data_IF_068636476019
#
_entry.id   IF_068636476019
#
_cell.length_a   1.000
_cell.length_b   1.000
_cell.length_c   1.000
_cell.angle_alpha   90.00
_cell.angle_beta   90.00
_cell.angle_gamma   90.00
#
_symmetry.space_group_name_H-M   'P 1'
#
loop_
_entity.id
_entity.type
_entity.pdbx_description
1 polymer ?
#
# COMPACT_ATOMS: atom_id res chain seq x y z
N UNK A 1 3.92 -17.84 8.17
CA UNK A 1 3.86 -16.62 6.78
C UNK A 1 5.17 -15.81 6.90
N UNK A 2 6.04 -15.65 5.81
CA UNK A 2 6.99 -14.80 5.66
C UNK A 2 6.72 -13.66 6.24
N UNK A 3 7.43 -13.07 7.22
CA UNK A 3 6.78 -11.15 7.41
C UNK A 3 7.16 -10.17 6.28
N UNK A 4 6.21 -9.26 5.91
CA UNK A 4 6.68 -8.49 4.65
C UNK A 4 7.81 -7.47 5.07
N UNK A 5 8.51 -6.75 4.58
CA UNK A 5 9.69 -6.38 4.68
C UNK A 5 9.29 -4.67 4.89
N UNK A 6 8.77 -4.30 5.22
CA UNK A 6 8.32 -2.94 5.78
C UNK A 6 8.95 -1.70 5.74
N UNK A 7 8.92 -0.76 4.92
CA UNK A 7 10.08 0.71 5.66
C UNK A 7 8.94 1.40 5.99
N UNK A 8 9.16 2.15 7.09
CA UNK A 8 8.43 3.26 7.87
C UNK A 8 8.68 4.68 6.43
N UNK A 9 7.45 4.93 6.36
CA UNK A 9 7.72 6.68 5.76
C UNK A 9 7.93 7.21 7.33
N UNK A 10 9.03 8.15 7.23
CA UNK A 10 8.89 9.56 7.80
C UNK A 10 8.17 10.60 8.58
N UNK A 11 6.74 10.64 7.34
CA UNK A 11 5.71 11.26 7.73
C UNK A 11 4.57 10.67 6.94
N UNK A 12 3.40 10.19 7.90
CA UNK A 12 2.04 9.38 7.07
C UNK A 12 1.63 10.22 6.12
N UNK A 13 0.88 9.36 4.61
CA UNK A 13 0.39 10.13 3.79
C UNK A 13 -0.75 9.97 3.94
N UNK A 14 -1.70 10.74 3.94
CA UNK A 14 -3.40 10.83 4.18
C UNK A 14 -4.14 9.92 2.70
N UNK A 15 -4.98 9.01 3.40
CA UNK A 15 -5.81 8.28 2.24
C UNK A 15 -6.94 8.78 2.70
N UNK A 16 -8.00 9.10 1.26
CA UNK A 16 -9.39 9.90 1.15
C UNK A 16 -9.87 8.65 0.77
N UNK A 17 -11.22 8.30 0.84
CA UNK A 17 -12.19 8.19 0.34
C UNK A 17 -12.67 8.63 -1.17
N UNK A 18 -13.66 8.21 -2.16
CA UNK A 18 -14.02 9.02 -2.98
C UNK A 18 -14.95 10.42 -2.73
N UNK A 19 -15.45 10.40 -1.32
CA UNK A 19 -16.36 11.13 -1.00
C UNK A 19 -15.66 11.96 0.00
N UNK A 20 -14.68 11.94 -0.45
CA UNK A 20 -13.62 12.78 0.79
C UNK A 20 -13.55 12.47 2.06
N UNK A 21 -14.38 11.38 2.58
CA UNK A 21 -13.98 11.27 4.12
C UNK A 21 -12.78 10.64 4.28
N UNK A 22 -12.30 10.11 5.25
CA UNK A 22 -11.03 9.60 5.53
C UNK A 22 -10.99 8.29 5.64
N UNK A 23 -10.30 7.83 4.72
CA UNK A 23 -10.45 6.38 4.85
C UNK A 23 -9.78 5.39 6.25
N UNK A 24 -10.82 4.02 6.14
CA UNK A 24 -11.21 3.68 7.76
C UNK A 24 -9.78 2.83 7.93
N UNK A 25 -8.91 2.51 7.35
CA UNK A 25 -7.78 1.77 7.16
C UNK A 25 -6.48 2.75 7.80
N UNK A 26 -7.21 3.90 7.38
CA UNK A 26 -6.03 5.11 8.01
C UNK A 26 -4.93 5.45 7.01
N UNK A 27 -4.15 6.05 7.36
CA UNK A 27 -3.00 6.92 6.24
C UNK A 27 -1.90 5.61 6.26
N UNK A 28 -1.81 5.69 4.80
CA UNK A 28 -0.20 4.91 4.07
C UNK A 28 1.05 5.19 5.08
N UNK A 29 1.38 4.48 6.13
CA UNK A 29 2.80 4.50 7.19
C UNK A 29 3.85 3.22 6.16
N UNK A 30 3.97 2.72 5.45
CA UNK A 30 4.84 1.92 5.08
C UNK A 30 4.87 1.71 3.41
N UNK A 31 6.06 1.83 3.16
CA UNK A 31 6.07 1.00 1.57
C UNK A 31 6.93 -0.04 1.97
N UNK A 32 7.01 -0.67 0.71
CA UNK A 32 7.94 -2.36 0.76
C UNK A 32 8.04 -2.37 -1.21
N UNK A 33 9.12 -3.08 -0.87
CA UNK A 33 9.98 -3.41 -2.22
C UNK A 33 9.81 -4.21 -2.39
N UNK A 34 8.87 -4.68 -3.81
CA UNK A 34 8.10 -6.32 -4.02
C UNK A 34 8.71 -6.39 -5.73
N UNK A 35 9.58 -7.54 -5.97
CA UNK A 35 9.52 -7.98 -7.59
C UNK A 35 8.51 -8.13 -8.31
N UNK A 36 8.90 -7.32 -9.33
CA UNK A 36 6.86 -7.74 -10.33
C UNK A 36 7.59 -8.80 -10.94
N UNK A 37 6.86 -9.94 -11.70
CA UNK A 37 7.20 -10.11 -12.93
C UNK A 37 5.70 -10.50 -14.01
N UNK A 38 5.59 -9.54 -14.80
CA UNK A 38 5.32 -9.34 -16.01
C UNK A 38 5.57 -10.28 -17.59
N UNK A 39 5.00 -11.02 -17.94
CA UNK A 39 5.57 -11.95 -18.64
C UNK A 39 7.06 -12.72 -18.44
N UNK A 40 7.44 -11.78 -19.31
CA UNK A 40 9.48 -12.18 -19.47
C UNK A 40 10.14 -11.08 -19.21
N UNK A 41 9.39 -10.47 -18.45
CA UNK A 41 10.18 -8.89 -17.81
C UNK A 41 10.01 -9.04 -16.07
N UNK A 42 11.21 -8.71 -15.55
CA UNK A 42 11.36 -8.21 -13.94
C UNK A 42 11.56 -7.10 -13.83
N UNK A 43 10.74 -6.60 -12.89
CA UNK A 43 10.71 -5.06 -11.80
C UNK A 43 11.32 -5.41 -10.85
N UNK A 44 12.01 -4.35 -9.85
CA UNK A 44 11.73 -3.91 -8.37
C UNK A 44 10.72 -2.76 -8.09
N UNK A 45 9.89 -3.02 -7.92
CA UNK A 45 8.65 -1.91 -7.78
C UNK A 45 8.46 -0.99 -6.33
N UNK A 46 8.47 0.10 -5.75
CA UNK A 46 8.19 0.34 -4.35
C UNK A 46 6.86 0.86 -4.26
N UNK A 47 6.02 -0.04 -3.49
CA UNK A 47 4.29 0.01 -2.89
C UNK A 47 4.09 0.63 -1.60
N UNK A 48 3.25 1.37 -1.87
CA UNK A 48 2.70 2.18 -0.59
C UNK A 48 1.54 1.25 -0.08
N UNK A 49 1.83 0.85 0.80
CA UNK A 49 0.71 -0.01 1.74
C UNK A 49 -0.31 0.87 2.75
N UNK A 50 -1.82 0.69 2.59
CA UNK A 50 -2.75 0.79 2.85
C UNK A 50 -3.95 0.02 3.13
N UNK A 51 -4.70 -0.21 4.08
CA UNK A 51 -6.11 -0.90 4.30
C UNK A 51 -7.22 -0.21 3.35
N UNK A 52 -7.84 -0.34 2.52
CA UNK A 52 -8.87 0.10 1.47
C UNK A 52 -10.37 0.06 2.44
N UNK A 53 -10.43 -0.91 3.36
CA UNK A 53 -11.65 -1.64 3.70
C UNK A 53 -11.82 -2.36 3.27
N UNK A 54 -13.58 -2.55 3.44
CA UNK A 54 -13.97 -3.64 2.92
C UNK A 54 -14.99 -2.73 2.03
N UNK A 55 -14.96 -3.72 0.69
CA UNK A 55 -15.93 -3.73 -0.41
C UNK A 55 -17.10 -4.85 -0.64
N UNK A 56 -18.43 -5.00 -0.83
CA UNK A 56 -19.60 -5.49 -0.72
C UNK A 56 -20.04 -5.91 -1.80
N UNK A 57 -19.23 -5.13 -3.10
CA UNK A 57 -19.87 -5.62 -4.69
C UNK A 57 -19.53 -6.82 -4.99
#
# INVERSE_FOLDING_TARGET
>A
AKSLNLEALPRPIPVYNADGTFNEGGPIKFVINLRLQIHDHFEICSFAVTNTGKSNI
#
